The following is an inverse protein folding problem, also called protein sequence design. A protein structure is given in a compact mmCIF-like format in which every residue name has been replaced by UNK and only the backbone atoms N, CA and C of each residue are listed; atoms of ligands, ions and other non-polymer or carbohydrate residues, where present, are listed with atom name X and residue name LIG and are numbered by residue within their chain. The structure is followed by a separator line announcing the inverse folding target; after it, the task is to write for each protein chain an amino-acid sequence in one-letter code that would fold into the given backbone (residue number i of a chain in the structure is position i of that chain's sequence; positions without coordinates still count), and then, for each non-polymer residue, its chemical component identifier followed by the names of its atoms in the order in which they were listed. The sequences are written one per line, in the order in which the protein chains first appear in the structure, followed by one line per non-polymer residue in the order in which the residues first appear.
data_IF_868691440769
#
_entry.id   IF_868691440769
#
_cell.length_a   1.000
_cell.length_b   1.000
_cell.length_c   1.000
_cell.angle_alpha   90.00
_cell.angle_beta   90.00
_cell.angle_gamma   90.00
#
_symmetry.space_group_name_H-M   'P 1'
#
loop_
_entity.id
_entity.type
_entity.pdbx_description
1 polymer ?
#
# COMPACT_ATOMS: atom_id res chain seq x y z
N UNK A 1 3.60 -17.31 23.79
CA UNK A 1 2.40 -17.34 22.22
C UNK A 1 1.92 -15.65 23.01
N UNK A 2 2.61 -14.49 21.98
CA UNK A 2 1.86 -13.11 22.05
C UNK A 2 0.68 -13.09 21.14
N UNK A 3 -0.61 -13.21 21.50
CA UNK A 3 -1.64 -13.60 21.48
C UNK A 3 -1.96 -11.52 20.63
N UNK A 4 -1.49 -11.22 21.46
CA UNK A 4 -2.19 -9.40 21.49
C UNK A 4 -1.60 -9.07 19.57
N UNK A 5 -0.18 -9.38 20.14
CA UNK A 5 0.46 -8.99 18.70
C UNK A 5 0.42 -9.84 17.52
N UNK A 6 -0.49 -10.65 17.28
CA UNK A 6 -0.77 -11.53 16.59
C UNK A 6 -2.10 -10.94 15.81
N UNK A 7 -2.93 -10.85 16.91
CA UNK A 7 -4.38 -10.08 16.51
C UNK A 7 -3.93 -8.76 15.30
N UNK A 8 -2.96 -8.14 16.26
CA UNK A 8 -2.24 -6.61 15.62
C UNK A 8 -2.22 -7.22 14.07
N UNK A 9 -1.66 -8.15 13.57
CA UNK A 9 -1.27 -8.80 12.52
C UNK A 9 -2.26 -9.57 11.44
N UNK A 10 -3.56 -9.85 12.43
CA UNK A 10 -4.41 -9.63 11.52
C UNK A 10 -5.90 -9.23 11.60
N UNK A 11 -5.51 -8.25 10.97
CA UNK A 11 -6.99 -7.33 11.11
C UNK A 11 -7.68 -7.04 9.77
N UNK A 12 -8.76 -7.12 10.36
CA UNK A 12 -9.97 -7.67 9.57
C UNK A 12 -10.23 -9.42 9.17
N UNK A 13 -9.46 -10.15 9.87
CA UNK A 13 -9.98 -11.40 9.56
C UNK A 13 -10.97 -12.18 10.58
N UNK A 14 -11.56 -12.98 9.95
CA UNK A 14 -12.66 -14.00 10.36
C UNK A 14 -12.09 -15.05 10.94
N UNK A 15 -12.98 -15.26 12.03
CA UNK A 15 -12.45 -16.71 12.37
C UNK A 15 -12.22 -18.05 12.02
N UNK A 16 -12.70 -18.40 10.57
CA UNK A 16 -11.91 -19.19 9.58
C UNK A 16 -11.06 -18.68 8.97
N UNK A 17 -10.17 -17.34 8.97
CA UNK A 17 -8.79 -17.02 8.34
C UNK A 17 -8.38 -17.50 9.23
N UNK A 18 -8.28 -16.90 10.92
CA UNK A 18 -7.38 -16.97 12.01
C UNK A 18 -7.27 -18.52 12.16
N UNK A 19 -7.86 -19.72 11.74
CA UNK A 19 -7.68 -20.61 11.84
C UNK A 19 -7.28 -21.57 10.86
N UNK A 20 -7.63 -20.84 9.54
CA UNK A 20 -6.24 -20.94 8.65
C UNK A 20 -5.17 -20.27 8.92
N UNK A 21 -4.74 -19.50 9.73
CA UNK A 21 -3.51 -18.92 9.97
C UNK A 21 -2.82 -19.73 10.80
N UNK A 22 -3.34 -20.57 12.15
CA UNK A 22 -3.04 -21.46 13.17
C UNK A 22 -2.75 -22.64 12.23
N UNK A 23 -3.49 -23.50 11.41
CA UNK A 23 -2.69 -24.43 10.44
C UNK A 23 -1.98 -24.22 9.60
N UNK A 24 -1.77 -23.43 8.73
CA UNK A 24 -0.47 -23.18 7.91
C UNK A 24 0.73 -22.39 8.58
N UNK A 25 0.32 -21.90 10.07
CA UNK A 25 1.55 -21.51 10.90
C UNK A 25 2.39 -22.97 11.31
N UNK A 26 1.50 -23.95 11.54
CA UNK A 26 1.50 -25.76 11.89
C UNK A 26 2.55 -26.35 10.94
N UNK A 27 1.80 -26.36 10.13
CA UNK A 27 2.88 -26.68 8.60
C UNK A 27 4.19 -26.48 8.34
N UNK A 28 4.45 -24.88 8.59
CA UNK A 28 5.79 -24.31 8.66
C UNK A 28 6.29 -24.53 9.49
N UNK A 29 6.08 -24.74 10.77
CA UNK A 29 6.54 -25.54 11.78
C UNK A 29 7.21 -26.83 11.82
N UNK A 30 6.15 -27.70 11.21
CA UNK A 30 6.80 -28.65 10.61
C UNK A 30 7.64 -29.47 9.73
N UNK A 31 7.30 -28.53 8.74
CA UNK A 31 8.61 -28.57 6.92
C UNK A 31 9.78 -27.64 7.88
N UNK A 32 9.88 -27.36 8.82
CA UNK A 32 11.22 -26.70 9.43
C UNK A 32 11.38 -27.89 10.42
N UNK A 33 11.02 -28.36 11.03
CA UNK A 33 11.50 -29.88 11.96
C UNK A 33 11.10 -29.19 13.18
N UNK A 34 10.93 -28.13 13.45
CA UNK A 34 10.36 -27.37 14.78
C UNK A 34 9.51 -28.41 15.56
N UNK A 35 9.53 -28.30 16.94
CA UNK A 35 8.81 -29.72 18.07
C UNK A 35 7.11 -28.74 18.40
N UNK A 36 7.50 -27.09 18.09
CA UNK A 36 6.46 -26.54 18.51
C UNK A 36 6.26 -25.17 17.47
N UNK A 37 5.47 -24.39 17.12
CA UNK A 37 4.80 -23.36 16.53
C UNK A 37 5.37 -22.01 16.95
N UNK A 38 6.35 -20.97 16.53
CA UNK A 38 6.75 -19.99 17.17
C UNK A 38 6.26 -18.68 16.78
N UNK A 39 6.25 -17.51 17.30
CA UNK A 39 6.11 -16.26 16.77
C UNK A 39 6.44 -16.04 15.08
N UNK A 40 7.50 -16.61 14.57
CA UNK A 40 7.84 -16.67 13.03
C UNK A 40 7.05 -17.46 12.41
N UNK A 41 6.56 -18.54 12.90
CA UNK A 41 6.06 -19.71 11.69
C UNK A 41 4.32 -18.72 11.58
N UNK A 42 3.87 -17.99 12.79
CA UNK A 42 2.46 -17.44 12.11
C UNK A 42 2.80 -15.99 11.60
N UNK A 43 4.12 -15.49 11.55
CA UNK A 43 4.29 -14.22 10.68
C UNK A 43 4.31 -14.91 9.03
N UNK A 44 5.02 -15.79 9.34
CA UNK A 44 5.09 -16.78 8.00
C UNK A 44 3.60 -17.21 7.25
N UNK A 45 3.06 -17.78 8.30
CA UNK A 45 1.76 -18.00 7.42
C UNK A 45 0.57 -16.62 7.36
N UNK A 46 0.77 -15.84 7.68
CA UNK A 46 0.22 -14.47 7.56
C UNK A 46 0.39 -14.38 6.17
N UNK A 47 1.70 -13.93 5.95
CA UNK A 47 2.52 -13.58 4.71
C UNK A 47 2.33 -14.30 3.90
N UNK A 48 1.82 -15.70 3.75
CA UNK A 48 1.67 -16.86 3.06
C UNK A 48 -0.01 -16.72 2.65
N UNK A 49 -1.27 -16.68 3.32
CA UNK A 49 -2.38 -16.05 3.61
C UNK A 49 -2.66 -15.20 2.45
N UNK A 50 -2.01 -14.14 3.11
CA UNK A 50 -2.20 -12.52 2.38
C UNK A 50 -1.72 -12.41 1.41
N UNK A 51 -0.18 -12.36 1.18
CA UNK A 51 0.54 -12.26 -0.22
C UNK A 51 0.63 -13.49 -1.18
N UNK A 52 0.48 -14.69 -0.73
CA UNK A 52 0.37 -15.97 -1.75
C UNK A 52 1.83 -16.60 -1.25
N UNK A 53 2.13 -17.88 -2.09
CA UNK A 53 3.18 -18.69 -2.05
C UNK A 53 4.49 -17.87 -2.10
N UNK A 54 5.59 -17.98 -1.61
CA UNK A 54 6.73 -17.52 -1.87
C UNK A 54 7.46 -17.91 -3.45
N UNK A 55 7.66 -17.42 -4.11
CA UNK A 55 8.33 -17.72 -5.41
C UNK A 55 9.29 -17.98 -5.65
N UNK A 56 10.48 -19.12 -4.98
CA UNK A 56 12.00 -19.55 -5.03
C UNK A 56 12.75 -19.86 -5.53
N UNK A 57 11.93 -19.89 -7.19
CA UNK A 57 12.50 -20.25 -8.65
C UNK A 57 12.61 -19.01 -9.51
N UNK A 58 11.55 -17.71 -8.93
CA UNK A 58 11.50 -16.58 -10.02
C UNK A 58 13.04 -16.25 -10.41
N UNK A 59 13.79 -16.74 -11.83
CA UNK A 59 15.11 -15.59 -11.71
C UNK A 59 14.43 -14.09 -11.47
N UNK A 60 14.78 -13.41 -10.78
CA UNK A 60 15.51 -11.66 -11.07
C UNK A 60 16.98 -11.32 -11.16
N UNK A 61 16.98 -10.54 -12.07
CA UNK A 61 18.19 -9.84 -12.13
C UNK A 61 18.70 -8.81 -11.39
N UNK A 62 19.90 -8.66 -11.30
CA UNK A 62 20.23 -7.57 -10.14
C UNK A 62 19.97 -6.55 -10.45
N UNK A 63 19.44 -6.15 -11.67
CA UNK A 63 19.42 -4.84 -12.06
C UNK A 63 17.56 -4.65 -11.84
N UNK A 64 16.94 -5.61 -12.08
CA UNK A 64 14.92 -5.51 -11.64
C UNK A 64 15.32 -5.77 -9.87
N UNK A 65 15.99 -6.35 -9.44
CA UNK A 65 15.65 -6.25 -7.71
C UNK A 65 16.33 -4.92 -7.17
N UNK A 66 17.15 -4.44 -7.76
CA UNK A 66 17.60 -3.29 -7.42
C UNK A 66 16.29 -2.33 -7.61
N UNK A 67 15.52 -1.81 -8.93
CA UNK A 67 14.34 -1.61 -9.16
C UNK A 67 13.20 -1.74 -8.07
N UNK A 68 12.70 -2.89 -8.15
CA UNK A 68 11.83 -3.36 -7.19
C UNK A 68 11.99 -2.80 -5.65
N UNK A 69 13.65 -2.62 -5.21
CA UNK A 69 13.75 -2.22 -3.88
C UNK A 69 13.62 -0.75 -3.64
N UNK A 70 14.10 0.00 -4.62
CA UNK A 70 13.87 1.58 -4.89
C UNK A 70 12.53 1.67 -4.74
N UNK A 71 11.24 0.75 -6.00
CA UNK A 71 10.17 0.88 -6.15
C UNK A 71 9.23 0.68 -4.40
N UNK A 72 9.84 -0.26 -3.96
CA UNK A 72 9.07 -0.45 -2.23
C UNK A 72 9.42 0.05 -1.12
N UNK A 73 10.86 0.72 -1.32
CA UNK A 73 11.32 2.14 -0.52
C UNK A 73 10.11 3.20 -1.00
N UNK A 74 9.98 3.74 -1.94
CA UNK A 74 9.03 4.73 -2.35
C UNK A 74 8.13 4.77 -1.92
N UNK A 75 7.41 3.83 -2.01
CA UNK A 75 6.44 3.32 -0.88
C UNK A 75 5.96 3.66 0.12
N UNK A 76 7.14 3.31 1.06
CA UNK A 76 7.36 3.42 2.48
C UNK A 76 7.94 4.41 2.94
N UNK A 77 8.25 5.36 2.10
CA UNK A 77 9.04 6.51 2.43
C UNK A 77 7.29 7.36 2.54
N UNK A 78 6.93 7.76 1.20
CA UNK A 78 5.93 8.97 0.88
C UNK A 78 4.73 8.44 1.89
N UNK A 79 4.28 6.99 2.37
CA UNK A 79 3.61 6.67 3.48
C UNK A 79 3.64 7.06 4.64
N UNK A 80 5.31 6.94 4.62
CA UNK A 80 5.63 7.26 6.22
C UNK A 80 5.88 8.87 6.70
N UNK A 81 5.39 9.77 5.49
CA UNK A 81 5.76 11.19 5.30
C UNK A 81 4.21 11.40 5.67
N UNK A 82 3.18 10.61 5.21
CA UNK A 82 2.12 11.61 4.71
C UNK A 82 1.25 11.56 6.34
N UNK A 83 0.48 12.29 6.44
CA UNK A 83 -0.68 12.10 7.85
C UNK A 83 -1.43 11.31 8.03
N UNK A 84 -2.01 11.25 6.47
CA UNK A 84 -3.53 9.66 6.61
C UNK A 84 -3.12 8.85 5.91
N UNK A 85 -2.38 8.36 5.47
CA UNK A 85 -1.27 7.23 4.95
C UNK A 85 -1.40 5.77 6.06
N UNK A 86 -1.58 4.81 5.82
CA UNK A 86 -1.68 3.54 6.90
C UNK A 86 -0.47 3.41 7.73
N UNK A 87 -0.07 3.03 8.77
CA UNK A 87 0.63 2.73 9.32
C UNK A 87 1.73 1.60 8.84
N UNK A 88 3.18 1.68 8.61
CA UNK A 88 3.87 0.75 7.68
C UNK A 88 4.12 -0.31 8.90
N UNK A 89 4.01 -1.66 8.62
CA UNK A 89 4.39 -2.73 9.44
C UNK A 89 5.57 -3.30 8.85
N UNK A 90 6.12 -3.34 7.72
CA UNK A 90 7.51 -3.95 7.39
C UNK A 90 7.04 -3.69 5.08
N UNK A 91 8.14 -3.83 5.17
CA UNK A 91 8.44 -3.85 3.55
C UNK A 91 9.47 -4.66 2.95
N UNK A 92 8.89 -5.66 2.02
CA UNK A 92 9.69 -6.88 1.42
C UNK A 92 9.95 -6.49 0.16
N UNK A 93 10.91 -7.29 -0.29
CA UNK A 93 11.23 -7.51 -1.83
C UNK A 93 11.37 -8.89 -2.19
N UNK A 94 10.70 -9.52 -1.62
CA UNK A 94 10.25 -11.21 -2.09
C UNK A 94 9.52 -11.83 -2.53
N UNK A 95 9.29 -12.29 -3.35
CA UNK A 95 8.50 -12.24 -4.59
C UNK A 95 7.09 -13.20 -3.88
N UNK A 96 6.03 -12.73 -4.08
CA UNK A 96 4.60 -13.91 -3.51
C UNK A 96 3.53 -13.45 -4.72
N UNK A 97 3.08 -14.40 -4.48
CA UNK A 97 2.10 -14.63 -5.88
C UNK A 97 1.93 -14.08 -6.88
N UNK A 98 1.18 -12.72 -7.21
CA UNK A 98 1.73 -11.83 -8.75
C UNK A 98 2.69 -10.82 -7.69
N UNK A 99 3.45 -10.43 -7.14
CA UNK A 99 3.86 -9.29 -6.52
C UNK A 99 5.75 -9.76 -6.41
N UNK A 100 5.79 -8.47 -7.20
CA UNK A 100 7.64 -8.85 -7.06
C UNK A 100 8.11 -8.59 -5.77
N UNK A 101 7.38 -7.31 -4.82
CA UNK A 101 7.57 -7.07 -3.35
C UNK A 101 6.26 -6.36 -2.93
N UNK A 102 6.35 -5.89 -1.50
CA UNK A 102 5.41 -5.07 -1.31
C UNK A 102 5.62 -4.38 0.25
N UNK A 103 5.04 -3.24 0.43
CA UNK A 103 4.71 -2.51 1.52
C UNK A 103 3.95 -2.83 2.39
N UNK A 104 3.42 -3.33 3.23
CA UNK A 104 2.89 -3.97 4.34
C UNK A 104 2.40 -3.15 5.06
N UNK A 105 1.15 -2.66 5.06
CA UNK A 105 0.09 -1.66 5.91
C UNK A 105 -0.42 -2.08 6.95
N UNK A 106 -1.03 -1.86 8.24
CA UNK A 106 -1.73 -1.79 9.10
C UNK A 106 -3.18 -1.23 8.81
N UNK A 107 -4.37 -1.78 8.31
CA UNK A 107 -5.26 -1.22 8.22
C UNK A 107 -6.10 -0.75 9.26
N UNK A 108 -6.05 0.62 9.39
CA UNK A 108 -7.00 0.98 10.03
C UNK A 108 -8.47 0.80 9.30
N UNK A 109 -9.30 0.60 10.67
CA UNK A 109 -11.00 0.43 10.19
C UNK A 109 -11.16 1.62 10.39
N UNK A 110 -11.85 1.95 9.22
CA UNK A 110 -12.56 3.48 8.84
C UNK A 110 -14.34 3.29 8.17
N UNK A 111 -14.92 4.04 8.91
CA UNK A 111 -16.41 4.03 8.59
C UNK A 111 -16.72 4.98 7.31
N UNK A 112 -15.99 5.64 7.56
CA UNK A 112 -15.78 6.81 6.56
C UNK A 112 -14.69 7.97 6.53
N UNK A 113 -14.14 7.71 5.11
CA UNK A 113 -12.74 8.36 4.37
C UNK A 113 -13.27 9.99 3.92
N UNK A 114 -12.57 10.77 3.99
CA UNK A 114 -12.33 12.12 3.54
C UNK A 114 -11.63 12.11 2.72
N UNK A 115 -11.69 12.98 1.97
CA UNK A 115 -11.02 13.48 0.48
C UNK A 115 -9.20 13.45 0.40
N UNK A 116 -9.00 13.88 1.85
CA UNK A 116 -7.59 13.80 2.08
C UNK A 116 -7.04 12.57 2.42
N UNK A 117 -7.58 12.03 2.72
CA UNK A 117 -7.07 10.47 2.87
C UNK A 117 -7.33 9.64 1.74
N UNK A 118 -8.32 9.75 0.94
CA UNK A 118 -8.09 8.97 0.04
C UNK A 118 -6.55 10.03 -1.31
N UNK A 119 -6.91 11.29 -1.40
CA UNK A 119 -5.38 11.94 -1.74
C UNK A 119 -3.79 11.48 -0.92
N UNK A 120 -3.98 11.44 0.08
CA UNK A 120 -2.52 9.99 0.76
C UNK A 120 -2.41 9.46 0.17
N UNK A 121 -3.24 8.36 0.33
CA UNK A 121 -2.92 7.54 0.02
C UNK A 121 -3.03 6.54 -1.73
N UNK A 122 -3.36 7.64 -2.68
CA UNK A 122 -3.39 7.91 -3.88
C UNK A 122 -1.35 7.83 -4.02
N UNK A 123 -1.23 9.16 -3.50
CA UNK A 123 0.16 9.57 -3.23
C UNK A 123 0.73 8.43 -2.38
N UNK A 124 0.66 7.94 -1.67
CA UNK A 124 1.93 6.79 -1.27
C UNK A 124 1.88 5.44 -1.94
N UNK A 125 0.69 5.29 -2.61
CA UNK A 125 0.32 4.22 -4.33
C UNK A 125 1.31 4.56 -4.59
N UNK A 126 1.29 6.11 -5.16
CA UNK A 126 2.13 6.40 -6.68
C UNK A 126 3.60 6.78 -6.51
N UNK A 127 3.99 6.33 -4.92
CA UNK A 127 4.91 6.21 -4.38
C UNK A 127 6.41 5.64 -5.05
N UNK A 128 5.89 4.55 -5.45
CA UNK A 128 7.05 3.42 -5.92
C UNK A 128 7.60 3.74 -7.70
N UNK A 129 6.55 4.06 -8.40
CA UNK A 129 6.35 4.76 -9.95
C UNK A 129 7.31 6.10 -9.48
N UNK A 130 7.28 6.80 -8.71
CA UNK A 130 8.27 8.17 -8.67
C UNK A 130 9.46 7.69 -7.63
N UNK A 131 9.71 6.53 -7.10
CA UNK A 131 11.29 6.47 -6.92
C UNK A 131 12.14 5.57 -8.06
N UNK A 132 11.12 4.85 -8.80
CA UNK A 132 11.55 4.51 -10.28
C UNK A 132 12.31 5.80 -11.17
N UNK A 133 11.39 6.80 -11.43
CA UNK A 133 11.65 8.29 -12.23
C UNK A 133 12.62 8.65 -11.33
N UNK A 134 12.42 9.01 -9.73
CA UNK A 134 13.59 10.04 -9.15
C UNK A 134 15.10 9.55 -9.78
N UNK A 135 15.01 8.10 -9.73
CA UNK A 135 16.46 7.33 -9.16
C UNK A 135 16.68 6.77 -10.10
N UNK A 136 16.25 6.31 -11.70
CA UNK A 136 16.90 5.76 -12.78
C UNK A 136 16.51 7.05 -13.74
N UNK A 137 15.21 7.90 -13.84
CA UNK A 137 14.86 8.39 -15.25
C UNK A 137 14.15 7.27 -15.83
N UNK A 138 13.94 6.46 -15.49
CA UNK A 138 12.97 5.47 -15.97
C UNK A 138 11.68 5.21 -15.10
N UNK A 139 10.62 4.34 -16.11
CA UNK A 139 9.66 3.52 -15.10
C UNK A 139 9.29 2.46 -15.89
N UNK A 140 8.74 1.32 -15.07
CA UNK A 140 8.54 -0.12 -15.49
C UNK A 140 7.29 -0.44 -15.22
N UNK A 141 7.04 -1.78 -16.15
CA UNK A 141 5.17 -2.48 -15.20
C UNK A 141 4.88 -2.76 -14.59
N UNK A 142 6.23 -2.88 -13.51
CA UNK A 142 6.18 -2.79 -12.34
C UNK A 142 4.74 -2.27 -11.30
N UNK A 143 4.74 -1.09 -11.65
CA UNK A 143 3.48 -0.23 -10.93
C UNK A 143 1.71 -0.53 -11.64
N UNK A 144 1.72 -1.40 -12.45
CA UNK A 144 0.82 -1.35 -12.89
C UNK A 144 -0.73 -1.55 -11.65
N UNK A 145 -0.21 -2.67 -10.97
CA UNK A 145 -0.91 -2.52 -9.67
C UNK A 145 -1.51 -1.37 -8.91
N UNK A 146 -0.55 -0.19 -8.57
CA UNK A 146 -0.23 0.82 -8.28
C UNK A 146 -1.58 2.10 -9.11
N UNK A 147 -0.82 1.74 -10.38
CA UNK A 147 -1.95 2.49 -11.55
C UNK A 147 -3.58 2.31 -11.45
N UNK A 148 -3.66 0.79 -11.20
CA UNK A 148 -5.65 0.38 -11.30
C UNK A 148 -5.13 1.14 -9.77
N UNK A 149 -5.03 0.59 -8.84
CA UNK A 149 -5.61 1.18 -7.73
C UNK A 149 -5.52 2.91 -7.71
N UNK A 150 -5.13 3.53 -8.21
CA UNK A 150 -5.38 5.01 -8.21
C UNK A 150 -6.66 5.32 -8.98
N UNK A 151 -6.71 4.64 -10.29
CA UNK A 151 -7.42 4.59 -11.46
C UNK A 151 -8.92 4.66 -10.84
N UNK A 152 -9.13 3.62 -10.17
CA UNK A 152 -10.20 3.19 -9.34
C UNK A 152 -10.56 4.10 -8.14
N UNK A 153 -9.67 4.67 -7.35
CA UNK A 153 -9.90 5.84 -6.56
C UNK A 153 -10.09 7.04 -6.50
N UNK A 154 -9.11 7.44 -7.91
CA UNK A 154 -9.72 8.49 -8.66
C UNK A 154 -11.19 8.23 -9.05
N UNK A 155 -10.86 7.61 -9.97
CA UNK A 155 -12.67 7.22 -10.73
C UNK A 155 -13.76 7.51 -9.16
N UNK A 156 -13.91 6.90 -8.15
CA UNK A 156 -14.66 6.90 -6.96
C UNK A 156 -14.76 8.58 -6.57
N UNK A 157 -13.40 9.29 -6.09
CA UNK A 157 -13.97 10.36 -5.79
C UNK A 157 -14.75 11.07 -7.15
N UNK A 158 -14.51 11.21 -7.96
CA UNK A 158 -15.03 12.01 -9.25
C UNK A 158 -16.47 11.72 -9.49
N UNK A 159 -17.21 10.24 -9.97
CA UNK A 159 -17.94 9.95 -10.15
C UNK A 159 -19.32 8.88 -9.12
N UNK A 160 -18.46 8.68 -8.08
CA UNK A 160 -18.96 8.09 -6.84
C UNK A 160 -19.77 8.63 -5.75
N UNK A 161 -18.31 9.33 -5.00
CA UNK A 161 -18.97 9.73 -4.07
C UNK A 161 -19.04 11.53 -4.16
N UNK A 162 -18.85 12.34 -5.23
CA UNK A 162 -19.29 13.42 -5.75
C UNK A 162 -18.53 14.16 -5.00
N UNK A 163 -16.99 14.27 -4.43
CA UNK A 163 -16.26 14.75 -3.85
C UNK A 163 -15.31 15.78 -4.80
N UNK A 164 -15.71 15.98 -5.97
CA UNK A 164 -14.70 16.61 -6.75
C UNK A 164 -16.10 18.12 -7.63
N UNK A 165 -15.03 19.06 -7.34
CA UNK A 165 -15.89 20.91 -7.14
C UNK A 165 -16.31 20.63 -8.60
N UNK A 166 -15.43 20.57 -9.37
CA UNK A 166 -16.15 20.47 -10.73
C UNK A 166 -16.99 19.75 -11.01
N UNK A 167 -17.73 18.94 -10.82
CA UNK A 167 -18.90 17.89 -10.96
C UNK A 167 -19.51 17.76 -10.08
N UNK A 168 -19.14 18.53 -8.94
CA UNK A 168 -20.14 18.30 -7.91
C UNK A 168 -21.04 17.86 -7.38
N UNK A 169 -21.84 18.07 -6.88
CA UNK A 169 -22.56 16.37 -5.65
C UNK A 169 -23.42 15.62 -6.19
N UNK A 170 -22.68 14.98 -7.23
CA UNK A 170 -23.52 14.47 -8.08
C UNK A 170 -22.96 13.22 -7.51
N UNK A 171 -23.79 11.59 -8.34
CA UNK A 171 -23.48 10.45 -7.95
C UNK A 171 -23.59 9.88 -9.26
N UNK A 172 -22.64 9.07 -10.25
CA UNK A 172 -23.46 8.10 -11.45
C UNK A 172 -23.29 6.76 -11.01
N UNK A 173 -22.87 6.87 -9.79
CA UNK A 173 -22.56 5.13 -9.53
C UNK A 173 -24.32 4.93 -8.71
N UNK A 174 -24.43 3.05 -9.28
CA UNK A 174 -26.07 3.04 -9.25
C UNK A 174 -25.99 1.85 -8.03
N UNK A 175 -26.16 2.06 -6.81
CA UNK A 175 -25.68 1.27 -5.88
C UNK A 175 -26.95 -0.07 -5.87
N UNK A 176 -27.98 -0.47 -6.50
CA UNK A 176 -29.03 -1.26 -6.50
C UNK A 176 -28.45 -2.68 -7.33
N UNK A 177 -27.60 -2.09 -8.15
CA UNK A 177 -26.51 -3.62 -9.19
C UNK A 177 -27.74 -3.67 -10.76
N UNK A 178 -28.31 -2.86 -10.90
CA UNK A 178 -29.46 -3.01 -12.28
C UNK A 178 -28.57 -2.25 -13.06
N UNK A 179 -28.03 -1.69 -12.94
CA UNK A 179 -27.44 -0.43 -14.45
C UNK A 179 -25.90 -1.82 -15.08
N UNK A 180 -25.71 -2.65 -14.16
CA UNK A 180 -24.62 -3.64 -15.19
C UNK A 180 -25.42 -3.98 -16.28
N UNK A 181 -26.30 -3.91 -16.63
CA UNK A 181 -26.86 -4.50 -17.85
C UNK A 181 -27.48 -3.26 -19.07
N UNK A 182 -27.20 -2.04 -18.77
CA UNK A 182 -27.28 -0.81 -19.30
C UNK A 182 -25.81 -0.76 -20.03
N UNK A 183 -25.58 -0.88 -21.55
CA UNK A 183 -24.25 -0.21 -21.87
C UNK A 183 -24.26 0.81 -22.03
N UNK A 184 -25.35 1.61 -21.96
CA UNK A 184 -25.27 3.38 -22.20
C UNK A 184 -24.58 3.75 -20.66
N UNK A 185 -24.02 5.14 -20.54
CA UNK A 185 -23.41 5.61 -19.80
C UNK A 185 -24.25 6.74 -19.08
N UNK A 186 -24.86 6.69 -17.72
CA UNK A 186 -25.34 7.36 -17.14
C UNK A 186 -25.49 9.39 -17.50
N UNK A 187 -24.36 9.56 -18.50
CA UNK A 187 -24.25 11.03 -18.32
C UNK A 187 -23.80 11.32 -19.99
N UNK A 188 -23.50 11.85 -20.24
CA UNK A 188 -23.32 13.01 -21.80
C UNK A 188 -21.91 12.65 -22.02
N UNK A 189 -21.73 12.83 -22.84
CA UNK A 189 -20.46 12.72 -23.84
C UNK A 189 -19.62 14.36 -23.17
N UNK A 190 -20.10 14.96 -22.89
CA UNK A 190 -19.38 16.32 -22.22
C UNK A 190 -19.06 16.25 -20.83
N UNK A 191 -19.85 15.52 -20.26
CA UNK A 191 -19.74 15.11 -18.76
C UNK A 191 -18.70 13.76 -18.60
N UNK A 192 -18.43 13.10 -19.83
CA UNK A 192 -18.19 12.18 -19.59
C UNK A 192 -16.00 12.60 -19.61
N UNK A 193 -16.37 13.90 -20.65
CA UNK A 193 -14.62 13.81 -20.67
C UNK A 193 -14.19 14.84 -19.90
N UNK A 194 -15.40 15.64 -18.57
CA UNK A 194 -14.94 16.17 -18.08
C UNK A 194 -14.70 15.17 -17.11
N UNK A 195 -15.09 14.09 -16.72
CA UNK A 195 -14.77 13.28 -15.77
C UNK A 195 -13.18 12.76 -16.17
N UNK A 196 -13.23 12.17 -16.92
CA UNK A 196 -12.01 12.00 -17.61
C UNK A 196 -10.53 12.55 -17.24
N UNK A 197 -10.53 14.20 -17.30
CA UNK A 197 -9.50 15.41 -17.36
C UNK A 197 -9.92 15.16 -15.77
N UNK A 198 -11.04 15.27 -14.89
CA UNK A 198 -10.76 15.46 -13.25
C UNK A 198 -9.85 14.22 -12.67
N UNK A 199 -10.02 13.12 -13.18
CA UNK A 199 -9.41 11.58 -13.29
C UNK A 199 -8.17 11.98 -13.35
N UNK A 200 -7.61 12.30 -14.56
CA UNK A 200 -6.18 12.70 -15.03
C UNK A 200 -5.59 13.64 -14.30
N UNK A 201 -6.41 14.90 -14.08
CA UNK A 201 -5.38 15.77 -13.23
C UNK A 201 -5.51 15.91 -11.39
N UNK A 202 -6.19 14.54 -10.70
CA UNK A 202 -6.15 14.81 -9.47
C UNK A 202 -4.58 13.13 -9.16
N UNK A 203 -4.71 12.21 -9.90
CA UNK A 203 -3.67 11.54 -10.34
C UNK A 203 -2.54 12.15 -10.53
N UNK A 204 -2.36 12.77 -11.65
CA UNK A 204 -0.86 13.70 -11.71
C UNK A 204 -0.57 14.47 -10.78
N UNK A 205 -1.44 15.46 -9.95
CA UNK A 205 -1.32 15.81 -8.88
C UNK A 205 -0.54 15.13 -7.41
N UNK A 206 -0.99 13.88 -7.33
CA UNK A 206 -0.59 12.89 -6.21
C UNK A 206 0.32 12.45 -6.94
N UNK A 207 0.76 12.29 -8.41
CA UNK A 207 2.11 11.65 -8.56
C UNK A 207 3.35 12.65 -8.34
N UNK A 208 3.06 14.13 -8.83
CA UNK A 208 3.66 15.47 -8.53
C UNK A 208 4.40 15.26 -6.75
N UNK A 209 3.30 15.40 -6.22
CA UNK A 209 3.36 15.36 -4.69
C UNK A 209 4.13 13.99 -4.52
N UNK A 210 4.41 12.87 -4.74
CA UNK A 210 4.84 11.96 -4.25
C UNK A 210 6.37 12.03 -4.70
N UNK A 211 6.53 12.62 -6.07
CA UNK A 211 7.69 13.19 -6.53
C UNK A 211 8.55 13.98 -5.49
N UNK A 212 7.58 15.18 -5.42
CA UNK A 212 8.52 15.93 -4.37
C UNK A 212 8.74 15.73 -3.05
N UNK A 213 8.02 15.10 -2.39
CA UNK A 213 8.31 14.33 -1.19
C UNK A 213 9.94 13.53 -1.33
N UNK A 214 10.03 12.69 -2.57
CA UNK A 214 10.63 11.93 -2.46
C UNK A 214 12.19 12.19 -3.01
N UNK A 215 11.96 13.60 -3.76
CA UNK A 215 12.93 14.28 -4.14
C UNK A 215 13.51 15.18 -2.65
N UNK A 216 12.90 15.48 -1.67
CA UNK A 216 13.80 16.30 -0.48
C UNK A 216 13.85 14.81 0.09
N UNK A 217 13.92 13.86 -0.13
CA UNK A 217 14.32 12.65 1.30
C UNK A 217 15.14 11.55 0.03
N UNK A 218 15.47 11.87 -1.17
CA UNK A 218 16.72 11.22 -1.90
C UNK A 218 17.60 10.33 -0.87
N UNK A 219 18.68 11.03 -0.25
CA UNK A 219 19.40 10.08 0.43
C UNK A 219 18.86 9.13 1.22
N UNK A 220 17.68 9.15 2.08
CA UNK A 220 16.67 8.53 2.85
C UNK A 220 16.47 7.42 1.86
N UNK A 221 15.67 7.45 0.68
CA UNK A 221 15.48 7.14 -0.39
C UNK A 221 16.59 5.61 -0.73
N UNK A 222 17.84 6.38 -0.70
CA UNK A 222 19.12 5.10 -1.64
C UNK A 222 18.87 4.45 -0.34
N UNK A 223 19.05 4.58 0.92
CA UNK A 223 19.61 4.44 2.74
C UNK A 223 18.48 2.99 2.35
N UNK A 224 17.77 3.01 2.20
CA UNK A 224 16.25 2.54 2.57
C UNK A 224 16.24 1.17 1.98
N UNK A 225 16.27 1.34 0.54
CA UNK A 225 16.45 0.98 -0.68
C UNK A 225 17.82 -0.10 -0.46
N UNK A 226 19.06 0.13 -0.38
CA UNK A 226 20.08 -0.55 0.31
C UNK A 226 19.97 -1.50 1.49
N UNK A 227 19.39 -0.95 2.31
CA UNK A 227 18.58 -1.34 3.56
C UNK A 227 17.80 -3.04 3.09
N UNK A 228 16.67 -2.81 2.27
CA UNK A 228 16.10 -3.81 1.63
C UNK A 228 17.04 -4.80 0.70
N UNK A 229 17.85 -4.43 0.01
CA UNK A 229 18.99 -5.21 -0.83
C UNK A 229 19.60 -6.02 0.29
N UNK A 230 20.06 -6.05 1.41
CA UNK A 230 20.36 -6.47 2.39
C UNK A 230 20.10 -7.23 2.78
N UNK A 231 18.60 -7.43 3.42
CA UNK A 231 17.65 -7.63 4.39
C UNK A 231 16.52 -8.36 3.80
N UNK A 232 16.33 -8.54 2.60
CA UNK A 232 15.19 -8.78 1.91
C UNK A 232 13.87 -8.46 1.91
N UNK A 233 13.57 -8.36 3.95
CA UNK A 233 12.65 -7.52 4.76
C UNK A 233 13.09 -6.62 5.22
N UNK A 234 12.38 -5.58 5.86
CA UNK A 234 12.79 -4.81 6.87
C UNK A 234 11.23 -4.81 7.45
N UNK A 235 11.38 -4.11 8.88
CA UNK A 235 10.48 -3.51 9.97
C UNK A 235 10.42 -2.30 10.21
N UNK A 236 9.37 -2.25 10.67
CA UNK A 236 9.41 -0.90 11.68
C UNK A 236 10.30 -0.22 12.43
N UNK A 237 11.20 -1.17 13.16
CA UNK A 237 12.46 -0.93 13.70
C UNK A 237 13.52 -0.28 12.55
N UNK A 238 13.74 -0.78 11.60
CA UNK A 238 14.81 -0.02 10.50
C UNK A 238 13.90 1.02 9.98
N UNK A 239 12.79 0.91 9.72
CA UNK A 239 12.20 2.25 8.86
C UNK A 239 12.59 3.60 9.87
N UNK A 240 12.26 3.57 11.37
CA UNK A 240 12.51 4.57 12.11
C UNK A 240 13.83 5.03 12.24
N UNK A 241 14.95 3.88 12.14
CA UNK A 241 16.24 4.55 12.34
C UNK A 241 17.07 4.99 10.50
N UNK A 242 16.11 4.70 9.58
CA UNK A 242 16.20 5.49 8.42
C UNK A 242 15.68 6.77 8.75
N UNK A 243 13.84 6.70 8.74
CA UNK A 243 13.41 7.69 8.41
C UNK A 243 13.00 8.62 9.85
N UNK A 244 13.79 8.19 10.93
CA UNK A 244 13.26 9.39 12.34
C UNK A 244 11.59 8.55 12.28
N UNK A 245 11.45 8.69 13.27
CA UNK A 245 9.83 8.45 13.95
C UNK A 245 8.97 9.19 12.91
N UNK A 246 7.97 8.67 13.28
CA UNK A 246 6.47 9.02 12.12
C UNK A 246 6.23 10.07 12.39
N UNK A 247 6.20 11.47 11.99
CA UNK A 247 5.92 12.70 12.36
C UNK A 247 4.35 12.75 12.68
N UNK A 248 3.38 11.71 12.35
CA UNK A 248 1.66 11.53 12.87
C UNK A 248 1.63 10.13 13.21
N UNK A 249 2.31 10.17 14.09
CA UNK A 249 1.96 9.00 14.88
C UNK A 249 0.88 9.43 16.61
N UNK A 250 -0.89 8.39 16.33
CA UNK A 250 -1.39 8.52 16.93
C UNK A 250 -1.07 8.96 18.82
N UNK A 251 -0.19 8.20 19.30
CA UNK A 251 0.67 8.55 20.36
C UNK A 251 1.40 9.55 21.23
N UNK A 252 0.74 11.22 20.43
CA UNK A 252 1.08 12.30 20.17
C UNK A 252 -0.12 12.65 20.63
N UNK A 253 -1.17 12.68 19.70
CA UNK A 253 -2.38 13.57 19.91
C UNK A 253 -3.27 13.08 21.02
N UNK A 254 -2.42 12.10 22.00
CA UNK A 254 -3.35 11.48 23.23
C UNK A 254 -3.19 12.41 24.51
N UNK A 255 -1.48 13.10 24.02
CA UNK A 255 -0.86 13.94 25.36
C UNK A 255 -1.62 15.41 24.48
N UNK A 256 -1.62 16.01 23.94
CA UNK A 256 -2.36 17.46 23.69
C UNK A 256 -3.85 17.01 23.86
N UNK A 257 -5.01 16.19 23.82
CA UNK A 257 -5.67 16.04 24.71
C UNK A 257 -6.00 16.15 25.90
N UNK A 258 -5.42 16.28 26.76
CA UNK A 258 -5.27 15.75 28.23
C UNK A 258 -4.65 17.05 29.16
N UNK A 259 -4.40 18.26 28.59
CA UNK A 259 -4.03 19.50 28.99
C UNK A 259 -5.14 20.28 28.94
#
# INVERSE_FOLDING_TARGET
LDVEFLAKQTPGFSGADIANVCNEAALIAARNNKKSVGKQDFLDAVDRIVGGLEKKNKIITKEEKNTIAFHEAGHAIVSWLLEHAAPLVKVTIVPRGQSLGAAWYLPEERLIVRTEQMLDEMCATLGGRAAEKIMFNKISTGALSDLEKVTKQARAIVSVYGLNDKIGNITYYDSSGQTDYNFTKPYSEETAKKIDEEISLIIEKQYKRACDILKKNKSKLSALASRLLEKEVIFKEDLVKILGERPYSKEEVKKETKE
#
